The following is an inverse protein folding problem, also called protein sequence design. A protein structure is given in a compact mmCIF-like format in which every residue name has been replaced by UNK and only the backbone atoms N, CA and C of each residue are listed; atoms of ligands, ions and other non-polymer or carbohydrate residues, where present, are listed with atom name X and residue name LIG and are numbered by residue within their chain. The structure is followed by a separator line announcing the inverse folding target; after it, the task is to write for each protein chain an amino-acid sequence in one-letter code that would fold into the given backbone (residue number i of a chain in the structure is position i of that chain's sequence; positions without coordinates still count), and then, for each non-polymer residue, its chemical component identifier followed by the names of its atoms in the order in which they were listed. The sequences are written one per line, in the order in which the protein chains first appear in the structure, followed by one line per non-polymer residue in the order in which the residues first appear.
data_IF_547204213479
#
_entry.id   IF_547204213479
#
_cell.length_a   1.000
_cell.length_b   1.000
_cell.length_c   1.000
_cell.angle_alpha   90.00
_cell.angle_beta   90.00
_cell.angle_gamma   90.00
#
_symmetry.space_group_name_H-M   'P 1'
#
loop_
_entity.id
_entity.type
_entity.pdbx_description
1 polymer ?
#
# COMPACT_ATOMS: atom_id res chain seq x y z
N UNK A 1 1.41 4.82 18.87
CA UNK A 1 1.04 4.27 17.62
C UNK A 1 1.67 3.24 16.78
N UNK A 2 3.16 4.34 15.88
CA UNK A 2 3.59 4.33 15.11
C UNK A 2 4.39 2.85 15.02
N UNK A 3 5.16 3.30 16.70
CA UNK A 3 5.92 2.16 16.93
C UNK A 3 5.29 0.39 17.28
N UNK A 4 4.46 0.14 17.23
CA UNK A 4 3.10 -0.32 17.30
C UNK A 4 3.25 -1.59 16.02
N UNK A 5 3.55 -1.05 14.70
CA UNK A 5 3.05 -1.44 13.72
C UNK A 5 4.52 -2.52 13.47
N UNK A 6 5.79 -2.82 14.51
CA UNK A 6 7.04 -3.01 14.57
C UNK A 6 6.91 -4.21 15.93
N UNK A 7 5.53 -4.25 16.41
CA UNK A 7 5.00 -5.71 17.56
C UNK A 7 5.06 -6.88 17.06
N UNK A 8 5.19 -7.63 18.21
CA UNK A 8 5.70 -9.21 18.14
C UNK A 8 4.32 -9.65 17.40
N UNK A 9 3.81 -9.03 18.60
CA UNK A 9 1.86 -9.52 18.50
C UNK A 9 1.20 -8.99 16.92
N UNK A 10 0.87 -9.83 16.23
CA UNK A 10 -0.15 -9.74 15.43
C UNK A 10 -1.19 -8.67 15.37
N UNK A 11 -2.01 -8.98 16.80
CA UNK A 11 -3.09 -8.62 17.23
C UNK A 11 -2.88 -6.84 17.24
N UNK A 12 -1.86 -6.87 17.93
CA UNK A 12 -1.47 -5.25 18.20
C UNK A 12 -1.13 -4.32 17.02
N UNK A 13 -0.45 -5.21 16.37
CA UNK A 13 -0.18 -4.63 15.13
C UNK A 13 -1.57 -4.19 14.13
N UNK A 14 -2.20 -5.08 13.82
CA UNK A 14 -3.80 -4.95 13.36
C UNK A 14 -4.71 -3.87 13.56
N UNK A 15 -4.66 -4.05 15.53
CA UNK A 15 -5.30 -2.57 16.07
C UNK A 15 -5.05 -1.68 15.70
N UNK A 16 -3.27 -1.22 15.38
CA UNK A 16 -2.68 0.25 15.53
C UNK A 16 -2.80 0.16 13.87
N UNK A 17 -2.55 -0.94 13.00
CA UNK A 17 -3.06 -0.24 11.80
C UNK A 17 -4.94 0.30 11.45
N UNK A 18 -5.45 -0.10 11.94
CA UNK A 18 -6.90 0.13 11.78
C UNK A 18 -7.16 1.66 12.28
N UNK A 19 -6.66 2.00 13.26
CA UNK A 19 -6.68 2.81 14.49
C UNK A 19 -5.79 4.02 13.55
N UNK A 20 -4.72 4.00 12.64
CA UNK A 20 -4.04 4.39 11.53
C UNK A 20 -5.05 4.67 10.84
N UNK A 21 -5.41 3.85 9.62
CA UNK A 21 -6.33 4.06 8.52
C UNK A 21 -7.93 5.19 9.41
N UNK A 22 -8.33 5.03 10.41
CA UNK A 22 -9.23 5.59 11.20
C UNK A 22 -9.06 7.49 11.08
N UNK A 23 -7.37 7.57 11.53
CA UNK A 23 -7.05 8.80 11.75
C UNK A 23 -6.71 9.67 10.58
N UNK A 24 -6.15 8.61 9.59
CA UNK A 24 -5.76 9.07 8.39
C UNK A 24 -7.18 9.90 7.77
N UNK A 25 -8.23 8.70 7.76
CA UNK A 25 -9.59 9.10 7.21
C UNK A 25 -9.99 10.49 7.94
N UNK A 26 -10.32 10.72 9.19
CA UNK A 26 -10.67 12.18 9.34
C UNK A 26 -9.56 13.07 9.27
N UNK A 27 -8.32 13.11 9.41
CA UNK A 27 -7.13 14.23 9.06
C UNK A 27 -6.54 14.15 7.87
N UNK A 28 -6.43 13.49 7.11
CA UNK A 28 -5.82 13.21 6.10
C UNK A 28 -4.29 12.81 6.38
N UNK A 29 -3.39 12.43 5.21
CA UNK A 29 -1.76 12.37 5.83
C UNK A 29 -1.32 13.57 5.95
N UNK A 30 -1.66 14.33 5.27
CA UNK A 30 -0.94 16.23 5.94
C UNK A 30 -1.12 16.43 7.22
N UNK A 31 -2.33 16.10 8.30
CA UNK A 31 -1.91 16.26 9.67
C UNK A 31 -1.21 15.11 10.06
N UNK A 32 -0.82 14.01 9.60
CA UNK A 32 0.97 13.38 10.03
C UNK A 32 1.81 13.01 9.48
N UNK A 33 2.74 14.12 9.00
CA UNK A 33 3.55 14.11 8.38
C UNK A 33 5.04 13.14 8.09
N UNK A 34 5.03 12.50 9.25
CA UNK A 34 5.62 11.48 9.51
C UNK A 34 5.30 9.85 9.11
N UNK A 35 3.55 9.83 9.20
CA UNK A 35 3.24 8.58 8.46
C UNK A 35 3.77 7.74 7.63
N UNK A 36 4.17 8.97 6.27
CA UNK A 36 4.06 8.36 4.88
C UNK A 36 5.88 7.49 5.03
N UNK A 37 6.61 7.82 5.90
CA UNK A 37 8.31 7.90 6.54
C UNK A 37 8.23 6.53 7.43
N UNK A 38 7.39 6.37 7.66
CA UNK A 38 7.89 5.47 8.74
C UNK A 38 7.18 4.24 7.86
N UNK A 39 6.14 4.10 7.27
CA UNK A 39 5.29 3.16 6.06
C UNK A 39 6.35 3.14 5.43
N UNK A 40 7.42 3.79 4.47
CA UNK A 40 8.08 3.49 3.81
C UNK A 40 9.05 2.69 4.30
N UNK A 41 9.72 3.22 6.06
CA UNK A 41 10.64 2.24 6.40
C UNK A 41 10.57 1.24 6.75
N UNK A 42 8.91 0.51 7.47
CA UNK A 42 8.48 -0.49 7.54
C UNK A 42 8.59 -1.54 6.32
N UNK A 43 8.34 -1.08 5.05
CA UNK A 43 7.98 -2.00 3.92
C UNK A 43 10.10 -2.02 3.52
N UNK A 44 10.42 -1.26 3.57
CA UNK A 44 12.19 -1.51 3.56
C UNK A 44 12.85 -2.27 4.83
N UNK A 45 11.94 -3.10 5.64
CA UNK A 45 12.79 -3.29 6.80
C UNK A 45 13.21 -4.20 6.29
N UNK A 46 14.23 -5.56 6.59
CA UNK A 46 14.16 -6.76 6.54
C UNK A 46 13.67 -7.97 7.62
N UNK A 47 12.77 -6.95 8.95
CA UNK A 47 12.34 -8.07 9.75
C UNK A 47 10.74 -7.98 9.38
N UNK A 48 10.73 -8.99 8.91
CA UNK A 48 9.09 -8.95 8.43
C UNK A 48 7.61 -9.16 9.33
N UNK A 49 7.72 -8.65 10.53
CA UNK A 49 7.01 -8.23 11.41
C UNK A 49 6.62 -6.97 11.27
N UNK A 50 8.03 -5.80 10.88
CA UNK A 50 7.84 -4.30 10.51
C UNK A 50 6.84 -4.39 9.21
N UNK A 51 7.34 -4.95 8.36
CA UNK A 51 6.84 -5.52 6.86
C UNK A 51 5.33 -5.40 7.11
N UNK A 52 4.83 -6.22 7.56
CA UNK A 52 3.80 -7.08 7.87
C UNK A 52 3.15 -5.98 8.61
N UNK A 53 3.19 -4.97 9.26
CA UNK A 53 2.70 -4.15 10.41
C UNK A 53 2.25 -2.92 9.06
N UNK A 54 3.49 -2.47 8.48
CA UNK A 54 3.78 -1.42 7.59
C UNK A 54 2.65 -1.72 6.34
N UNK A 55 2.49 -2.85 5.54
CA UNK A 55 1.78 -3.28 4.93
C UNK A 55 0.36 -3.34 5.45
N UNK A 56 0.24 -3.87 6.55
CA UNK A 56 -1.59 -4.12 6.90
C UNK A 56 -1.71 -2.72 7.23
N UNK A 57 -1.62 -1.29 7.52
CA UNK A 57 -2.05 -0.22 8.27
C UNK A 57 -1.72 0.43 6.83
N UNK A 58 -0.77 0.28 5.92
CA UNK A 58 -1.20 0.69 4.33
C UNK A 58 -2.28 0.21 3.64
N UNK A 59 -2.74 -1.30 3.52
CA UNK A 59 -3.76 -1.63 2.59
C UNK A 59 -4.72 -1.38 3.49
N UNK A 60 -5.23 -0.83 4.65
CA UNK A 60 -6.37 -0.74 5.38
C UNK A 60 -6.63 0.95 4.69
N UNK A 61 -5.43 1.70 5.08
CA UNK A 61 -5.78 3.04 3.89
C UNK A 61 -5.77 2.94 2.45
N UNK A 62 -5.48 2.44 1.85
CA UNK A 62 -5.57 2.17 0.64
C UNK A 62 -6.93 1.73 0.23
N UNK A 63 -7.54 0.78 1.05
CA UNK A 63 -9.08 -0.21 0.94
C UNK A 63 -10.05 1.09 1.30
N UNK A 64 -9.94 1.97 2.37
CA UNK A 64 -11.08 2.37 3.16
C UNK A 64 -10.83 4.34 2.49
N UNK A 65 -9.55 4.72 2.39
CA UNK A 65 -9.42 5.96 1.32
C UNK A 65 -8.44 6.07 0.25
N UNK A 66 -8.08 5.69 -0.56
CA UNK A 66 -7.47 5.47 -1.56
C UNK A 66 -6.54 6.86 -2.33
N UNK A 67 -8.05 7.68 -2.20
CA UNK A 67 -7.48 8.94 -2.77
C UNK A 67 -6.91 10.01 -1.66
N UNK A 68 -6.56 9.75 -0.78
CA UNK A 68 -5.86 10.47 0.45
C UNK A 68 -4.12 10.56 -0.12
N UNK A 69 -4.19 9.15 -0.58
CA UNK A 69 -2.66 8.67 -1.51
C UNK A 69 -2.51 9.15 -2.67
N UNK A 70 -3.25 9.48 -3.59
CA UNK A 70 -3.42 9.89 -4.81
C UNK A 70 -3.52 11.37 -4.82
N UNK A 71 -4.13 12.00 -4.14
CA UNK A 71 -3.79 13.37 -4.09
C UNK A 71 -2.75 14.21 -4.05
N UNK A 72 -2.24 15.18 -5.04
CA UNK A 72 -1.45 16.49 -5.17
C UNK A 72 -1.76 17.27 -3.30
N UNK A 73 -0.24 16.95 -2.75
CA UNK A 73 0.03 17.38 -1.17
C UNK A 73 0.70 18.87 -1.21
N UNK A 74 0.63 20.05 -0.77
CA UNK A 74 1.62 21.01 -0.41
C UNK A 74 2.73 20.43 -0.02
N UNK A 75 3.98 20.73 -0.13
CA UNK A 75 5.42 20.27 0.31
C UNK A 75 5.42 18.82 -0.28
N UNK A 76 4.71 18.04 -1.05
CA UNK A 76 5.24 17.15 -1.65
C UNK A 76 5.55 17.33 -3.03
N UNK A 77 6.86 16.45 -3.99
CA UNK A 77 6.91 17.09 -4.76
C UNK A 77 6.41 15.83 -5.95
N UNK A 78 5.32 14.69 -5.14
CA UNK A 78 4.77 14.13 -6.41
C UNK A 78 3.49 13.33 -4.91
N UNK A 79 2.69 12.57 -5.72
CA UNK A 79 1.68 12.03 -5.22
C UNK A 79 2.05 11.28 -4.22
N UNK A 80 1.51 10.54 -2.88
CA UNK A 80 2.87 9.47 -2.01
C UNK A 80 2.30 7.98 -2.73
N UNK A 81 1.35 7.72 -3.50
CA UNK A 81 0.98 6.93 -4.08
C UNK A 81 2.26 6.54 -5.12
N UNK A 82 2.75 7.54 -5.51
CA UNK A 82 3.99 7.19 -6.83
C UNK A 82 4.98 6.74 -5.96
N UNK A 83 5.56 6.67 -4.33
CA UNK A 83 6.64 6.79 -3.75
C UNK A 83 6.21 4.83 -3.05
N UNK A 84 4.71 4.62 -2.80
CA UNK A 84 4.54 3.01 -2.37
C UNK A 84 4.40 2.27 -3.81
N UNK A 85 3.77 2.46 -5.00
CA UNK A 85 3.49 1.91 -5.29
C UNK A 85 4.78 0.92 -6.48
N UNK A 86 6.13 1.40 -6.86
CA UNK A 86 6.88 0.69 -6.84
C UNK A 86 7.55 -0.31 -6.42
N UNK A 87 7.40 0.09 -4.60
CA UNK A 87 7.14 -0.94 -3.28
C UNK A 87 6.33 -2.02 -3.32
N UNK A 88 5.13 -1.52 -3.18
CA UNK A 88 3.97 -2.63 -3.79
C UNK A 88 4.28 -3.64 -4.42
N UNK A 89 4.81 -3.10 -5.64
CA UNK A 89 4.57 -4.21 -6.77
C UNK A 89 5.87 -5.15 -6.95
N UNK A 90 6.83 -4.59 -6.14
CA UNK A 90 8.04 -5.78 -5.94
C UNK A 90 7.71 -6.73 -4.83
N UNK A 91 6.88 -6.09 -4.04
CA UNK A 91 6.03 -7.18 -3.02
C UNK A 91 5.19 -8.34 -3.44
N UNK A 92 5.57 -8.21 -4.76
CA UNK A 92 4.41 -9.63 -5.16
C UNK A 92 5.30 -10.29 -5.69
N UNK A 93 6.58 -9.97 -5.65
CA UNK A 93 7.94 -11.45 -5.66
C UNK A 93 8.22 -11.55 -4.23
N UNK A 94 7.62 -11.10 -3.10
CA UNK A 94 7.98 -11.35 -1.78
C UNK A 94 7.43 -13.33 -1.64
N UNK A 95 8.79 -13.95 -1.04
CA UNK A 95 8.72 -15.10 -0.88
C UNK A 95 7.53 -15.44 0.46
N UNK A 96 7.00 -14.00 1.31
CA UNK A 96 5.46 -14.17 2.24
C UNK A 96 4.69 -14.02 1.55
N UNK A 97 3.41 -15.12 1.66
CA UNK A 97 2.11 -14.90 0.88
C UNK A 97 1.05 -13.55 1.91
N UNK A 98 1.62 -13.70 3.15
CA UNK A 98 0.95 -12.14 3.61
C UNK A 98 0.74 -10.79 2.49
N UNK A 99 2.72 -10.60 3.09
CA UNK A 99 2.66 -9.81 1.73
C UNK A 99 2.57 -9.59 0.86
N UNK A 100 2.77 -10.72 -0.59
CA UNK A 100 1.70 -10.49 -2.22
C UNK A 100 0.67 -10.33 -1.67
N UNK A 101 -0.47 -10.99 -0.76
CA UNK A 101 -1.40 -10.77 -1.05
C UNK A 101 -2.13 -9.14 -0.28
N UNK A 102 -1.47 -8.43 0.43
CA UNK A 102 -2.00 -7.87 1.24
C UNK A 102 -1.25 -6.42 -0.10
N UNK A 103 -0.23 -6.45 -0.28
CA UNK A 103 0.34 -5.65 -1.65
C UNK A 103 -0.68 -5.40 -2.94
N UNK A 104 -0.67 -6.54 -3.14
CA UNK A 104 -1.91 -7.07 -4.29
C UNK A 104 -3.65 -6.27 -3.87
N UNK A 105 -4.05 -6.38 -2.74
CA UNK A 105 -5.09 -5.92 -2.57
C UNK A 105 -5.13 -3.98 -2.40
N UNK A 106 -3.89 -3.50 -2.35
CA UNK A 106 -3.65 -2.35 -1.90
C UNK A 106 -3.28 -1.86 -3.20
N UNK A 107 -2.78 -2.30 -4.61
CA UNK A 107 -2.65 -2.28 -5.98
C UNK A 107 -3.96 -2.06 -6.54
N UNK A 108 -4.76 -2.74 -6.61
CA UNK A 108 -6.03 -3.03 -6.76
C UNK A 108 -7.54 -1.92 -7.20
N UNK A 109 -6.74 -1.29 -5.63
CA UNK A 109 -7.60 -0.14 -5.26
C UNK A 109 -7.43 0.86 -6.30
N UNK A 110 -6.43 1.36 -6.44
CA UNK A 110 -6.05 2.35 -7.77
C UNK A 110 -6.53 1.87 -9.29
N UNK A 111 -6.86 0.78 -9.63
CA UNK A 111 -6.60 0.27 -10.78
C UNK A 111 -8.30 0.66 -10.81
N UNK A 112 -9.27 1.12 -10.48
CA UNK A 112 -10.23 1.73 -10.21
C UNK A 112 -10.65 3.50 -10.60
N UNK A 113 -9.98 3.94 -9.77
CA UNK A 113 -9.34 5.33 -9.77
C UNK A 113 -8.68 6.24 -10.79
N UNK A 114 -7.75 4.88 -11.96
CA UNK A 114 -6.92 6.00 -12.81
C UNK A 114 -8.17 6.97 -13.92
N UNK A 115 -8.28 8.23 -14.28
CA UNK A 115 -8.66 8.71 -14.89
C UNK A 115 -8.39 8.22 -16.68
N UNK A 116 -9.51 7.98 -17.49
CA UNK A 116 -9.44 7.26 -18.53
C UNK A 116 -8.56 8.58 -19.86
N UNK A 117 -7.46 8.86 -19.60
CA UNK A 117 -6.53 9.89 -20.13
C UNK A 117 -5.72 9.00 -21.46
N UNK A 118 -5.63 10.10 -22.97
CA UNK A 118 -5.00 9.24 -24.19
C UNK A 118 -3.98 9.16 -23.77
N UNK A 119 -3.15 9.30 -23.01
CA UNK A 119 -1.11 9.50 -22.72
C UNK A 119 -1.12 8.17 -21.92
N UNK A 120 -2.08 7.05 -21.51
CA UNK A 120 -1.75 6.23 -21.08
C UNK A 120 -0.84 4.92 -21.56
N UNK A 121 -0.66 4.92 -22.43
CA UNK A 121 -0.66 3.61 -23.93
C UNK A 121 0.64 2.63 -23.03
N UNK A 122 1.57 3.19 -22.17
CA UNK A 122 2.60 2.50 -21.64
C UNK A 122 2.48 1.93 -19.92
N UNK A 123 1.25 2.52 -19.38
CA UNK A 123 1.36 2.28 -18.07
C UNK A 123 0.13 1.19 -18.28
N UNK A 124 -0.66 0.46 -18.81
CA UNK A 124 -2.27 0.07 -19.24
C UNK A 124 -1.22 -1.53 -19.79
N UNK A 125 -0.44 -1.35 -20.79
CA UNK A 125 -0.01 -3.07 -21.12
C UNK A 125 0.59 -3.31 -19.44
N UNK A 126 1.62 -2.68 -19.24
CA UNK A 126 2.47 -3.38 -17.74
C UNK A 126 1.29 -3.84 -16.37
N UNK A 127 0.01 -2.85 -16.44
CA UNK A 127 -1.04 -3.21 -15.87
C UNK A 127 -1.67 -4.38 -15.94
N UNK A 128 -2.10 -4.36 -17.39
CA UNK A 128 -2.94 -5.34 -17.61
C UNK A 128 -2.19 -6.93 -17.83
N UNK A 129 -0.94 -6.90 -18.12
CA UNK A 129 -0.46 -7.77 -18.35
C UNK A 129 -0.25 -8.67 -16.81
N UNK A 130 0.51 -7.51 -15.71
CA UNK A 130 0.12 -8.02 -14.78
C UNK A 130 -1.19 -8.25 -13.91
N UNK A 131 -2.23 -7.95 -14.35
CA UNK A 131 -3.72 -8.43 -14.13
C UNK A 131 -4.16 -9.82 -14.65
N UNK A 132 -3.16 -10.05 -15.52
CA UNK A 132 -3.17 -11.36 -16.45
C UNK A 132 -2.34 -12.36 -15.14
N UNK A 133 -1.32 -12.11 -14.98
CA UNK A 133 -0.59 -12.31 -14.27
C UNK A 133 -1.40 -12.59 -12.99
N UNK A 134 -1.86 -12.05 -12.68
CA UNK A 134 -3.26 -12.07 -11.23
C UNK A 134 -4.13 -12.85 -11.17
N UNK A 135 -4.59 -13.20 -12.41
CA UNK A 135 -5.30 -14.19 -12.43
C UNK A 135 -4.15 -15.98 -12.71
N UNK A 136 -3.66 -16.08 -13.31
CA UNK A 136 -2.42 -16.77 -13.15
C UNK A 136 -2.12 -17.28 -11.84
N UNK A 137 -1.83 -16.28 -11.48
CA UNK A 137 -1.49 -16.58 -9.46
C UNK A 137 -2.55 -16.62 -8.36
N UNK A 138 -3.58 -16.30 -8.51
CA UNK A 138 -4.68 -16.70 -8.15
C UNK A 138 -5.09 -18.44 -8.35
N UNK A 139 -4.94 -18.82 -9.29
CA UNK A 139 -5.17 -20.29 -10.04
C UNK A 139 -3.90 -21.20 -9.77
N UNK A 140 -2.79 -20.59 -10.20
CA UNK A 140 -1.17 -21.20 -9.68
C UNK A 140 -1.32 -21.52 -8.38
N UNK A 141 -1.30 -20.74 -7.18
CA UNK A 141 -0.68 -20.78 -5.58
C UNK A 141 -2.04 -20.61 -5.34
N UNK A 142 -3.31 -20.61 -5.30
CA UNK A 142 -4.37 -20.59 -4.30
C UNK A 142 -4.50 -22.18 -3.81
#
# INVERSE_FOLDING_TARGET
MLPCLGAADRHIRSTAGTIISVVVQIGGVFGWPELLHILVKCLESNELKHMEGGMDALSKICEDIPQVLDADMPGLTERPINVFLPRLLQLFQSPHASLRKLSLGSVNQYIMLMPEGPNLTTGWLVLITKFYLLVGFIYVYG
#
